data_IF_431887778406
#
_entry.id   IF_431887778406
#
_cell.length_a   1.000
_cell.length_b   1.000
_cell.length_c   1.000
_cell.angle_alpha   90.00
_cell.angle_beta   90.00
_cell.angle_gamma   90.00
#
_symmetry.space_group_name_H-M   'P 1'
#
loop_
_entity.id
_entity.type
_entity.pdbx_description
1 polymer ?
#
# COMPACT_ATOMS: atom_id res chain seq x y z
N UNK A 1 35.93 4.81 -36.40
CA UNK A 1 37.53 4.95 -35.49
C UNK A 1 37.49 5.67 -34.46
N UNK A 2 38.03 5.21 -32.72
CA UNK A 2 37.73 5.77 -32.13
C UNK A 2 38.94 6.50 -31.25
N UNK A 3 39.15 7.80 -30.33
CA UNK A 3 39.52 8.38 -29.97
C UNK A 3 38.79 8.60 -28.27
N UNK A 4 39.19 7.72 -27.38
CA UNK A 4 38.41 7.86 -25.88
C UNK A 4 39.96 8.80 -25.21
N UNK A 5 39.18 9.70 -24.07
CA UNK A 5 39.80 9.51 -22.69
C UNK A 5 38.72 10.01 -21.73
N UNK A 6 38.22 8.52 -21.29
CA UNK A 6 37.27 8.79 -20.31
C UNK A 6 38.04 9.58 -18.89
N UNK A 7 38.07 10.42 -18.05
CA UNK A 7 38.53 10.52 -16.95
C UNK A 7 38.53 10.09 -15.60
N UNK A 8 39.39 9.11 -15.20
CA UNK A 8 39.14 8.67 -13.69
C UNK A 8 38.01 9.61 -12.74
N UNK A 9 37.30 9.05 -12.16
CA UNK A 9 37.16 9.18 -10.93
C UNK A 9 36.24 8.13 -10.06
N UNK A 10 36.96 7.14 -9.61
CA UNK A 10 36.58 6.22 -8.32
C UNK A 10 36.84 7.42 -7.31
N UNK A 11 35.79 7.19 -6.37
CA UNK A 11 36.14 7.69 -5.10
C UNK A 11 34.79 7.33 -4.33
N UNK A 12 35.17 6.01 -3.64
CA UNK A 12 34.59 5.54 -2.82
C UNK A 12 33.21 6.51 -1.81
N UNK A 13 32.20 6.08 -0.80
CA UNK A 13 31.66 6.57 0.26
C UNK A 13 30.70 5.30 0.80
N UNK A 14 31.79 4.79 1.18
CA UNK A 14 31.47 3.76 2.79
C UNK A 14 30.87 4.84 3.71
N UNK A 15 29.40 4.68 4.51
CA UNK A 15 28.33 5.92 5.44
C UNK A 15 29.02 5.25 6.67
N UNK A 16 29.53 5.86 7.26
CA UNK A 16 29.97 6.20 9.07
C UNK A 16 28.58 6.13 9.74
N UNK A 17 28.74 5.64 10.96
CA UNK A 17 27.35 5.57 11.68
C UNK A 17 27.42 6.90 12.14
N UNK A 18 25.66 7.20 12.96
CA UNK A 18 25.36 8.30 13.43
C UNK A 18 24.74 7.78 14.43
N UNK A 19 25.18 8.04 15.69
CA UNK A 19 24.52 7.65 17.61
C UNK A 19 23.41 8.45 17.24
N UNK A 20 22.64 7.96 17.68
CA UNK A 20 21.20 8.60 18.49
C UNK A 20 20.79 8.22 19.87
N UNK A 21 21.13 9.15 20.66
CA UNK A 21 20.66 8.90 22.24
C UNK A 21 19.27 7.86 22.45
N UNK A 22 19.56 6.46 23.33
CA UNK A 22 18.45 6.03 23.75
C UNK A 22 18.04 6.62 25.22
N UNK A 23 17.36 7.49 25.94
CA UNK A 23 16.74 7.95 27.06
C UNK A 23 16.03 6.84 28.00
N UNK A 24 17.00 6.09 28.60
CA UNK A 24 16.40 5.94 29.80
C UNK A 24 15.06 5.62 30.40
N UNK A 25 14.79 4.05 30.57
CA UNK A 25 13.68 3.66 31.21
C UNK A 25 13.75 3.56 32.88
N UNK A 26 13.09 3.72 34.02
CA UNK A 26 13.40 3.28 35.07
C UNK A 26 12.78 1.95 35.19
N UNK A 27 13.56 0.76 36.24
CA UNK A 27 13.60 -0.18 36.45
C UNK A 27 12.66 -0.37 38.00
N UNK A 28 11.55 -1.78 37.89
CA UNK A 28 11.73 -2.40 39.18
C UNK A 28 11.07 -3.58 38.68
N UNK A 29 12.11 -4.24 38.30
CA UNK A 29 12.26 -5.47 39.84
C UNK A 29 10.35 -6.45 40.07
N UNK A 30 10.86 -8.09 39.62
CA UNK A 30 10.27 -9.16 39.88
C UNK A 30 10.57 -9.35 41.24
N UNK A 31 9.56 -9.60 41.79
CA UNK A 31 9.37 -10.40 43.05
C UNK A 31 8.88 -11.50 43.63
N UNK A 32 8.66 -12.10 43.70
CA UNK A 32 7.64 -13.21 44.05
C UNK A 32 7.33 -13.10 45.77
N UNK A 33 6.15 -13.65 45.57
CA UNK A 33 5.10 -13.92 47.18
C UNK A 33 3.92 -14.90 46.74
N UNK A 34 4.09 -16.00 47.57
CA UNK A 34 2.77 -16.97 47.30
C UNK A 34 1.94 -16.30 48.62
N UNK A 35 1.03 -16.44 48.49
CA UNK A 35 -0.03 -16.74 49.91
C UNK A 35 -1.72 -16.04 49.36
N UNK A 36 -2.31 -17.29 49.68
CA UNK A 36 -3.47 -17.11 50.51
C UNK A 36 -4.87 -17.19 49.94
N UNK A 37 -5.54 -17.52 49.04
CA UNK A 37 -7.26 -17.64 48.64
C UNK A 37 -7.95 -16.48 50.00
N UNK A 38 -8.82 -15.44 49.63
CA UNK A 38 -9.80 -15.24 50.48
C UNK A 38 -10.80 -14.63 49.75
N UNK A 39 -12.03 -15.72 49.62
CA UNK A 39 -13.45 -15.02 49.13
C UNK A 39 -13.39 -13.76 49.24
N UNK A 40 -13.80 -13.18 47.87
CA UNK A 40 -14.69 -12.13 47.65
C UNK A 40 -15.62 -12.50 45.79
N UNK A 41 -17.32 -12.13 46.24
CA UNK A 41 -18.12 -12.61 45.25
C UNK A 41 -18.28 -11.91 43.92
N UNK A 42 -17.70 -13.25 43.19
CA UNK A 42 -17.91 -12.77 41.59
C UNK A 42 -18.97 -12.48 41.30
N UNK A 43 -19.91 -11.81 41.21
CA UNK A 43 -21.14 -10.73 40.36
C UNK A 43 -20.55 -11.32 39.38
N UNK A 44 -20.95 -11.86 38.33
CA UNK A 44 -20.64 -12.23 37.12
C UNK A 44 -20.95 -10.96 36.29
N UNK A 45 -20.43 -10.27 35.92
CA UNK A 45 -19.94 -9.65 34.67
C UNK A 45 -19.84 -10.23 33.73
N UNK A 46 -21.35 -10.37 32.75
CA UNK A 46 -21.24 -10.89 31.61
C UNK A 46 -20.55 -10.36 30.40
N UNK A 47 -19.34 -10.86 30.39
CA UNK A 47 -18.35 -10.50 29.19
C UNK A 47 -18.87 -10.56 27.88
N UNK A 48 -19.56 -9.13 27.29
CA UNK A 48 -19.95 -9.20 26.19
C UNK A 48 -19.17 -9.85 25.04
N UNK A 49 -19.33 -11.01 24.62
CA UNK A 49 -18.53 -11.81 23.06
C UNK A 49 -18.61 -11.07 22.76
N UNK A 50 -17.04 -10.62 21.88
CA UNK A 50 -16.42 -9.71 21.18
C UNK A 50 -16.40 -10.33 19.85
N UNK A 51 -16.93 -10.39 18.67
CA UNK A 51 -16.46 -11.28 17.73
C UNK A 51 -15.59 -10.43 16.93
N UNK A 52 -14.49 -12.00 16.55
CA UNK A 52 -13.35 -11.66 15.97
C UNK A 52 -13.37 -11.53 14.67
N UNK A 53 -12.40 -11.29 13.35
CA UNK A 53 -12.39 -11.46 12.33
C UNK A 53 -11.76 -13.06 12.28
N UNK A 54 -12.61 -14.39 11.78
CA UNK A 54 -12.58 -15.59 11.20
C UNK A 54 -11.30 -15.68 10.23
N UNK A 55 -10.82 -16.57 10.07
CA UNK A 55 -9.88 -17.26 8.98
C UNK A 55 -10.60 -17.86 7.82
N UNK A 56 -11.08 -18.36 8.86
CA UNK A 56 -11.98 -19.19 8.03
C UNK A 56 -12.98 -18.98 7.15
N UNK A 57 -13.52 -17.51 6.91
CA UNK A 57 -14.59 -16.91 6.28
C UNK A 57 -13.67 -16.44 4.84
N UNK A 58 -12.29 -16.52 5.35
CA UNK A 58 -11.44 -16.41 3.43
C UNK A 58 -11.34 -17.88 2.53
N UNK A 59 -11.59 -19.01 3.50
CA UNK A 59 -11.62 -20.34 2.69
C UNK A 59 -13.17 -20.15 1.47
N UNK A 60 -14.05 -19.63 1.62
CA UNK A 60 -15.00 -19.19 1.00
C UNK A 60 -14.24 -18.22 -0.41
N UNK A 61 -14.30 -18.99 -1.85
CA UNK A 61 -14.03 -18.00 -2.76
C UNK A 61 -14.18 -16.68 -2.83
N UNK A 62 -15.63 -16.37 -2.79
CA UNK A 62 -16.58 -14.91 -2.95
C UNK A 62 -15.82 -14.06 -1.44
N UNK A 63 -15.84 -14.32 -0.34
CA UNK A 63 -14.93 -13.74 0.27
C UNK A 63 -13.98 -13.14 -0.05
N UNK A 64 -12.68 -14.06 0.10
CA UNK A 64 -11.80 -14.17 -0.05
C UNK A 64 -11.40 -12.63 -1.66
N UNK A 65 -12.27 -12.94 -2.10
CA UNK A 65 -11.94 -11.40 -3.47
C UNK A 65 -12.22 -10.39 -2.77
N UNK A 66 -13.04 -10.06 -1.88
CA UNK A 66 -12.77 -8.75 -1.51
C UNK A 66 -12.55 -8.44 0.40
N UNK A 67 -12.66 -9.63 0.88
CA UNK A 67 -12.43 -9.63 2.77
C UNK A 67 -10.79 -9.85 2.38
N UNK A 68 -10.50 -9.18 4.31
CA UNK A 68 -9.21 -8.83 4.38
C UNK A 68 -9.49 -8.73 5.64
N UNK A 69 -8.46 -9.49 6.53
CA UNK A 69 -8.16 -8.78 8.28
C UNK A 69 -8.18 -7.23 8.44
N UNK A 70 -8.66 -6.98 9.54
CA UNK A 70 -7.63 -5.73 9.50
C UNK A 70 -6.60 -5.81 10.61
N UNK A 71 -5.24 -5.06 10.32
CA UNK A 71 -4.12 -5.23 11.35
C UNK A 71 -4.35 -4.25 12.47
N UNK A 72 -5.13 -3.49 12.53
CA UNK A 72 -4.67 -2.57 13.87
C UNK A 72 -6.00 -3.08 14.74
N UNK A 73 -7.43 -3.70 14.20
CA UNK A 73 -8.47 -3.86 15.00
C UNK A 73 -9.01 -5.18 14.46
N UNK A 74 -8.97 -6.21 15.18
CA UNK A 74 -9.44 -7.27 15.50
C UNK A 74 -10.92 -7.97 15.28
N UNK A 75 -11.81 -6.55 15.52
CA UNK A 75 -13.25 -6.37 15.71
C UNK A 75 -13.78 -6.01 14.24
N UNK A 76 -12.67 -5.33 13.30
CA UNK A 76 -13.19 -4.83 11.99
C UNK A 76 -12.64 -5.81 10.96
N UNK A 77 -13.80 -6.01 9.63
CA UNK A 77 -12.60 -5.83 8.46
C UNK A 77 -12.51 -5.44 7.57
N UNK A 78 -11.84 -5.68 6.51
CA UNK A 78 -11.08 -4.50 5.31
C UNK A 78 -12.07 -5.36 4.39
N UNK A 79 -12.62 -4.48 3.10
CA UNK A 79 -13.18 -4.77 2.19
C UNK A 79 -12.30 -4.14 1.10
N UNK A 80 -10.67 -4.85 0.31
CA UNK A 80 -9.99 -3.87 -0.80
C UNK A 80 -10.79 -3.70 -1.74
N UNK A 81 -11.92 -3.95 -2.29
CA UNK A 81 -13.02 -2.89 -3.36
C UNK A 81 -13.10 -2.00 -2.86
N UNK A 82 -14.04 -1.96 -1.76
CA UNK A 82 -14.65 -0.34 -1.29
C UNK A 82 -13.29 0.09 -0.33
N UNK A 83 -12.31 0.17 0.00
CA UNK A 83 -10.99 0.67 0.72
C UNK A 83 -11.87 1.03 1.90
N UNK A 84 -12.74 0.12 2.62
CA UNK A 84 -13.21 0.74 3.50
C UNK A 84 -13.18 -0.74 4.95
N UNK A 85 -13.35 -0.12 6.28
CA UNK A 85 -13.01 -1.01 7.51
C UNK A 85 -14.13 -1.30 7.97
N UNK A 86 -14.80 -2.01 8.38
CA UNK A 86 -16.57 -1.92 9.01
C UNK A 86 -16.66 -3.22 9.98
N UNK A 87 -17.24 -2.51 11.33
CA UNK A 87 -17.47 -3.40 12.53
C UNK A 87 -18.07 -4.64 11.75
N UNK A 88 -17.43 -5.77 12.66
CA UNK A 88 -18.23 -7.37 12.49
C UNK A 88 -18.92 -7.25 13.62
N UNK A 89 -18.55 -6.28 14.76
CA UNK A 89 -19.42 -6.62 16.59
C UNK A 89 -20.69 -6.78 16.75
N UNK A 90 -21.49 -7.09 15.63
CA UNK A 90 -22.61 -6.76 16.49
C UNK A 90 -23.56 -8.01 15.24
N UNK A 91 -22.97 -8.78 14.44
CA UNK A 91 -23.17 -10.17 14.14
C UNK A 91 -22.73 -10.72 12.82
N UNK A 92 -20.95 -10.52 12.87
CA UNK A 92 -20.15 -11.35 12.35
C UNK A 92 -20.56 -11.39 10.78
N UNK A 93 -21.12 -12.18 9.88
CA UNK A 93 -21.45 -12.45 8.37
C UNK A 93 -22.56 -11.98 8.15
N UNK A 94 -23.45 -11.86 9.11
CA UNK A 94 -24.60 -10.21 8.92
C UNK A 94 -23.72 -9.14 8.60
N UNK A 95 -22.87 -8.78 9.33
CA UNK A 95 -22.47 -7.73 9.06
C UNK A 95 -21.58 -7.60 7.71
N UNK A 96 -21.26 -8.71 7.22
CA UNK A 96 -20.37 -9.15 6.17
C UNK A 96 -21.33 -8.99 4.61
N UNK A 97 -22.81 -9.41 5.15
CA UNK A 97 -23.63 -9.46 4.25
C UNK A 97 -24.73 -8.54 4.30
N UNK A 98 -24.58 -7.70 5.22
CA UNK A 98 -25.38 -6.26 4.77
C UNK A 98 -23.36 -5.11 4.55
N UNK A 99 -22.54 -5.33 4.26
CA UNK A 99 -21.66 -4.18 3.43
C UNK A 99 -21.61 -4.60 1.98
N UNK A 100 -22.35 -6.33 1.58
CA UNK A 100 -22.09 -6.60 0.27
C UNK A 100 -23.61 -6.31 -0.14
N UNK A 101 -24.30 -5.71 0.64
CA UNK A 101 -25.63 -5.26 -0.18
C UNK A 101 -25.97 -4.05 0.09
N UNK A 102 -24.76 -3.05 0.14
CA UNK A 102 -24.76 -1.72 0.24
C UNK A 102 -24.29 -1.40 -1.38
N UNK A 103 -25.23 -0.14 -1.58
CA UNK A 103 -25.17 0.21 -3.20
C UNK A 103 -23.55 0.11 -3.43
N UNK A 104 -22.60 0.80 -2.91
CA UNK A 104 -21.14 1.12 -2.50
C UNK A 104 -20.46 0.24 -2.97
N UNK A 105 -20.80 -1.04 -2.41
CA UNK A 105 -20.01 -2.40 -3.04
C UNK A 105 -20.33 -2.78 -3.96
N UNK A 106 -21.96 -2.86 -4.46
CA UNK A 106 -22.15 -3.57 -5.34
C UNK A 106 -21.92 -2.65 -6.35
N UNK A 107 -21.88 -1.76 -7.02
CA UNK A 107 -21.48 -0.56 -8.05
C UNK A 107 -20.25 -1.28 -8.22
N UNK A 108 -18.92 -1.08 -7.18
CA UNK A 108 -17.52 -1.23 -7.38
C UNK A 108 -17.87 -2.93 -8.04
N UNK A 109 -17.77 -3.33 -7.42
CA UNK A 109 -18.02 -5.54 -7.69
C UNK A 109 -18.69 -5.52 -9.69
N UNK A 110 -19.18 -4.34 -9.69
CA UNK A 110 -19.80 -4.70 -11.51
C UNK A 110 -18.37 -3.55 -11.76
N UNK A 111 -18.31 -2.60 -11.95
CA UNK A 111 -17.00 -2.16 -12.29
C UNK A 111 -15.75 -3.32 -12.71
N UNK A 112 -15.57 -3.79 -11.43
CA UNK A 112 -14.07 -4.80 -11.33
C UNK A 112 -14.71 -5.70 -12.17
N UNK A 113 -15.89 -6.04 -12.51
CA UNK A 113 -16.15 -7.26 -13.76
C UNK A 113 -15.89 -6.65 -14.86
N UNK A 114 -17.02 -5.53 -15.07
CA UNK A 114 -16.72 -4.86 -16.14
C UNK A 114 -15.42 -4.85 -16.74
N UNK A 115 -14.35 -4.59 -15.52
CA UNK A 115 -13.16 -4.02 -15.95
C UNK A 115 -12.22 -5.66 -16.54
N UNK A 116 -12.32 -6.52 -15.66
CA UNK A 116 -11.67 -8.14 -15.46
C UNK A 116 -11.78 -8.47 -17.19
N UNK A 117 -12.53 -8.15 -18.51
CA UNK A 117 -12.34 -8.55 -19.34
C UNK A 117 -11.32 -7.39 -20.18
N UNK A 118 -10.86 -6.31 -19.50
CA UNK A 118 -10.09 -5.34 -20.39
C UNK A 118 -8.48 -5.22 -19.97
N UNK A 119 -8.16 -5.87 -18.66
CA UNK A 119 -6.74 -5.79 -18.46
C UNK A 119 -6.14 -6.32 -18.74
N UNK A 120 -6.50 -7.60 -19.68
CA UNK A 120 -5.28 -8.69 -20.34
C UNK A 120 -5.03 -8.15 -21.40
N UNK A 121 -5.70 -7.74 -22.60
CA UNK A 121 -5.95 -7.15 -24.11
C UNK A 121 -4.75 -6.46 -24.47
N UNK A 122 -4.83 -5.51 -23.64
CA UNK A 122 -4.01 -4.29 -23.68
C UNK A 122 -2.40 -4.70 -23.69
N UNK A 123 -1.94 -5.72 -23.15
CA UNK A 123 -0.51 -5.85 -22.98
C UNK A 123 -0.27 -7.24 -24.32
N UNK A 124 -0.62 -7.15 -25.17
CA UNK A 124 -0.56 -8.41 -26.61
C UNK A 124 0.13 -7.70 -27.64
N UNK A 125 0.75 -6.42 -27.89
CA UNK A 125 1.71 -5.86 -29.04
C UNK A 125 2.65 -5.61 -28.20
N UNK A 126 3.28 -5.31 -26.74
CA UNK A 126 4.29 -4.69 -26.45
C UNK A 126 5.56 -6.11 -26.30
N UNK A 127 6.50 -6.37 -26.93
CA UNK A 127 7.74 -7.14 -26.67
C UNK A 127 8.02 -6.74 -24.93
N UNK A 128 8.43 -7.59 -24.74
CA UNK A 128 8.91 -7.86 -22.95
C UNK A 128 9.96 -6.57 -22.79
N UNK A 129 10.62 -6.56 -23.39
CA UNK A 129 12.19 -5.66 -24.13
C UNK A 129 11.07 -3.83 -23.90
N UNK A 130 10.08 -3.69 -24.72
CA UNK A 130 9.90 -2.49 -24.56
C UNK A 130 8.72 -2.24 -23.42
N UNK A 131 8.04 -2.66 -22.89
CA UNK A 131 7.91 -2.70 -21.33
C UNK A 131 8.62 -2.20 -20.14
N UNK A 132 9.38 -3.15 -20.49
CA UNK A 132 11.01 -3.27 -19.53
C UNK A 132 11.22 -2.06 -19.09
N UNK A 133 12.23 -1.16 -20.55
CA UNK A 133 12.06 0.30 -21.10
C UNK A 133 11.12 1.26 -20.27
N UNK A 134 9.62 1.26 -20.79
CA UNK A 134 8.87 2.16 -20.27
C UNK A 134 8.71 1.87 -18.65
N UNK A 135 8.99 1.04 -17.90
CA UNK A 135 9.27 0.99 -16.42
C UNK A 135 10.39 1.38 -16.02
N UNK A 136 11.41 1.31 -16.83
CA UNK A 136 12.76 1.70 -16.71
C UNK A 136 12.33 3.72 -16.40
N UNK A 137 11.57 3.97 -17.14
CA UNK A 137 11.83 5.18 -17.53
C UNK A 137 10.55 6.02 -16.09
N UNK A 138 9.53 5.48 -16.02
CA UNK A 138 8.69 5.68 -15.72
C UNK A 138 9.57 5.78 -13.32
N UNK A 139 10.05 4.32 -13.42
CA UNK A 139 10.69 4.12 -12.17
C UNK A 139 12.08 5.59 -12.30
N UNK A 140 12.34 6.24 -13.25
CA UNK A 140 13.43 6.72 -12.71
C UNK A 140 12.78 8.13 -13.00
N UNK A 141 11.85 8.71 -13.52
CA UNK A 141 11.07 10.08 -13.23
C UNK A 141 10.50 9.78 -11.59
N UNK A 142 9.98 8.90 -11.19
CA UNK A 142 9.26 8.47 -9.65
C UNK A 142 10.62 8.76 -8.72
N UNK A 143 11.70 8.05 -8.88
CA UNK A 143 13.19 8.47 -8.42
C UNK A 143 14.06 9.77 -8.39
N UNK A 144 13.81 10.53 -9.44
CA UNK A 144 14.26 11.45 -9.70
C UNK A 144 13.22 12.44 -8.49
N UNK A 145 11.97 12.48 -8.53
CA UNK A 145 10.72 13.73 -8.02
C UNK A 145 11.73 13.30 -6.44
N UNK A 146 11.39 12.06 -5.96
CA UNK A 146 11.69 12.28 -4.54
C UNK A 146 13.28 12.48 -4.43
N UNK A 147 13.78 12.18 -4.96
CA UNK A 147 15.63 12.54 -4.48
C UNK A 147 15.82 14.21 -5.08
N UNK A 148 14.84 14.68 -5.58
CA UNK A 148 14.59 16.26 -5.49
C UNK A 148 13.78 17.09 -4.68
N UNK A 149 12.85 16.02 -3.93
CA UNK A 149 11.42 16.47 -3.36
C UNK A 149 10.47 17.14 -4.35
N UNK A 150 10.24 17.06 -5.60
CA UNK A 150 9.48 17.57 -6.74
C UNK A 150 8.10 17.11 -6.35
N UNK A 151 6.77 18.13 -6.29
CA UNK A 151 5.76 17.57 -6.14
C UNK A 151 5.24 16.52 -7.20
N UNK A 152 4.83 15.24 -7.08
CA UNK A 152 4.36 14.48 -7.74
C UNK A 152 2.91 14.79 -8.28
N UNK A 153 1.98 15.45 -8.14
CA UNK A 153 0.64 16.36 -8.69
C UNK A 153 1.30 17.05 -10.13
N UNK A 154 2.91 17.29 -9.99
CA UNK A 154 3.09 18.01 -11.38
C UNK A 154 3.11 16.94 -12.14
N UNK A 155 3.59 15.62 -12.17
CA UNK A 155 3.35 14.45 -13.35
C UNK A 155 2.19 14.54 -14.06
N UNK A 156 1.64 14.80 -13.89
CA UNK A 156 0.42 15.31 -14.65
C UNK A 156 0.62 16.33 -15.87
N UNK A 157 1.07 17.48 -16.14
CA UNK A 157 1.09 18.51 -16.53
C UNK A 157 2.94 17.52 -17.16
N UNK A 158 3.50 16.90 -16.67
CA UNK A 158 5.27 16.51 -17.08
C UNK A 158 4.76 15.65 -18.37
N UNK A 159 3.98 15.01 -17.97
CA UNK A 159 3.53 13.82 -18.93
C UNK A 159 2.91 14.07 -20.32
N UNK A 160 1.86 15.10 -19.99
CA UNK A 160 1.55 15.94 -21.64
C UNK A 160 2.95 16.80 -21.94
N UNK A 161 3.80 17.31 -21.11
CA UNK A 161 4.79 18.11 -22.05
C UNK A 161 5.54 17.18 -22.88
N UNK A 162 5.96 15.83 -22.11
CA UNK A 162 6.82 14.67 -22.48
C UNK A 162 6.38 14.66 -23.91
N UNK A 163 5.23 13.96 -24.09
CA UNK A 163 4.67 13.65 -25.34
C UNK A 163 4.46 15.07 -26.64
N UNK A 164 4.22 15.79 -26.11
CA UNK A 164 4.41 17.19 -26.82
C UNK A 164 6.12 17.37 -27.48
N UNK A 165 7.20 17.22 -26.59
CA UNK A 165 8.48 17.31 -27.00
C UNK A 165 8.96 16.32 -27.81
N UNK A 166 8.49 15.08 -27.53
CA UNK A 166 8.94 13.95 -28.36
C UNK A 166 7.63 13.14 -29.22
N UNK A 167 7.45 13.52 -30.04
CA UNK A 167 6.24 13.29 -30.66
C UNK A 167 6.55 12.08 -31.62
N UNK A 168 7.83 11.84 -31.52
CA UNK A 168 8.78 10.66 -32.71
C UNK A 168 9.24 9.50 -31.72
N UNK A 169 9.12 9.94 -30.48
CA UNK A 169 9.64 8.56 -29.75
C UNK A 169 8.38 7.99 -29.02
N UNK A 170 8.28 6.88 -29.57
CA UNK A 170 7.34 5.52 -28.79
C UNK A 170 7.30 5.69 -27.74
N UNK A 171 8.78 5.52 -26.87
CA UNK A 171 8.59 5.44 -25.66
C UNK A 171 7.84 6.34 -25.07
N UNK A 172 8.39 8.19 -25.28
CA UNK A 172 7.63 8.84 -25.21
C UNK A 172 6.06 8.82 -24.88
N UNK A 173 5.63 8.57 -25.83
CA UNK A 173 3.55 8.59 -26.14
C UNK A 173 3.36 7.91 -25.19
N UNK A 174 3.88 6.31 -24.68
CA UNK A 174 3.41 5.45 -24.05
C UNK A 174 4.19 5.30 -22.34
N UNK A 175 4.27 6.72 -22.29
CA UNK A 175 4.09 7.03 -20.82
C UNK A 175 3.06 7.34 -19.88
N UNK A 176 2.81 6.64 -19.16
CA UNK A 176 1.65 6.88 -18.11
C UNK A 176 1.96 6.88 -16.67
N UNK A 177 2.91 7.29 -16.59
CA UNK A 177 3.33 7.97 -15.08
C UNK A 177 2.76 8.99 -14.99
N UNK A 178 1.12 9.27 -14.47
CA UNK A 178 0.52 10.51 -13.90
C UNK A 178 1.01 10.17 -12.11
N UNK A 179 0.25 11.43 -12.07
CA UNK A 179 0.43 11.24 -10.08
C UNK A 179 -0.53 10.25 -9.43
N UNK A 180 -1.14 9.45 -10.30
CA UNK A 180 -2.19 8.52 -9.38
C UNK A 180 -0.73 7.29 -9.50
N UNK A 181 -0.38 7.22 -10.89
CA UNK A 181 1.10 6.17 -10.74
C UNK A 181 1.76 6.04 -9.61
N UNK A 182 2.77 7.66 -9.71
CA UNK A 182 3.25 7.87 -9.05
C UNK A 182 2.96 7.88 -7.38
N UNK A 183 2.01 7.98 -6.66
CA UNK A 183 1.48 8.02 -5.50
C UNK A 183 1.64 6.01 -5.80
N UNK A 184 0.51 5.58 -6.04
CA UNK A 184 1.02 4.04 -6.17
C UNK A 184 2.24 3.58 -5.59
N UNK A 185 3.29 4.01 -6.70
CA UNK A 185 4.71 3.54 -6.43
C UNK A 185 5.26 3.64 -5.42
N UNK A 186 5.24 4.50 -4.95
CA UNK A 186 5.54 5.46 -3.07
C UNK A 186 5.08 4.73 -2.62
N UNK A 187 3.57 4.33 -2.28
CA UNK A 187 3.13 3.95 -1.07
C UNK A 187 3.72 1.66 -1.62
N UNK A 188 3.43 1.72 -2.53
CA UNK A 188 4.47 0.37 -2.55
C UNK A 188 5.63 0.26 -2.29
N UNK A 189 6.68 0.95 -2.05
CA UNK A 189 7.63 1.49 -1.56
C UNK A 189 7.95 1.55 -0.34
N UNK A 190 6.82 1.76 0.63
CA UNK A 190 6.77 2.39 1.94
C UNK A 190 7.46 3.77 1.91
N UNK A 191 7.36 4.43 1.19
CA UNK A 191 8.12 6.06 1.33
C UNK A 191 7.04 6.81 2.08
N UNK A 192 7.63 7.36 2.99
CA UNK A 192 6.69 8.11 3.71
C UNK A 192 7.15 9.46 3.43
N UNK A 193 5.90 10.02 2.77
CA UNK A 193 5.99 11.37 1.96
C UNK A 193 4.73 12.39 2.99
N UNK A 194 5.90 13.59 3.39
CA UNK A 194 4.79 14.30 3.83
C UNK A 194 4.61 15.09 2.91
N UNK A 195 2.88 15.32 3.59
CA UNK A 195 1.95 15.86 2.81
C UNK A 195 1.79 17.02 2.83
N UNK A 196 3.21 18.03 3.83
CA UNK A 196 2.97 19.68 3.64
C UNK A 196 3.70 19.87 2.74
N UNK A 197 4.08 19.25 2.09
CA UNK A 197 5.19 19.72 0.22
C UNK A 197 4.10 19.30 -0.94
N UNK A 198 2.27 19.62 -0.50
CA UNK A 198 1.14 19.83 -1.90
C UNK A 198 1.57 20.90 -2.72
#
# INVERSE_FOLDING_TARGET
MPSSSDNDLSKSFEPTPIDEAICILPKTTSNTTVIKISSLSTSRVNKRYQPKFKKEWLSNSFFATFLRECKTDQTKALCITCNIQFSIQNSELGDINHHIQTKKHQDRMKSVEANSSNRIDVAYNVTTTELNKLCAVEGAMVFHTVKHFHSYISHACTINIIKKCFPDSSTAKNITCDKTKVRIILLKLNYSYDSSCL
#
